data_IF_321116190546
#
_entry.id   IF_321116190546
#
_cell.length_a   1.000
_cell.length_b   1.000
_cell.length_c   1.000
_cell.angle_alpha   90.00
_cell.angle_beta   90.00
_cell.angle_gamma   90.00
#
_symmetry.space_group_name_H-M   'P 1'
#
loop_
_entity.id
_entity.type
_entity.pdbx_description
1 polymer ?
#
# COMPACT_ATOMS: atom_id res chain seq x y z
N UNK A 1 1.61 10.66 27.81
CA UNK A 1 1.76 10.42 26.58
C UNK A 1 3.54 10.42 26.64
N UNK A 2 3.91 9.30 26.10
CA UNK A 2 5.35 8.95 26.52
C UNK A 2 6.29 9.99 26.06
N UNK A 3 5.96 10.42 24.72
CA UNK A 3 6.58 11.90 24.03
C UNK A 3 7.93 10.82 22.96
N UNK A 4 7.53 9.68 22.81
CA UNK A 4 8.64 8.93 21.86
C UNK A 4 8.72 9.52 20.04
N UNK A 5 7.46 9.81 19.92
CA UNK A 5 7.08 10.15 18.66
C UNK A 5 6.68 11.83 18.47
N UNK A 6 7.40 12.48 17.51
CA UNK A 6 7.06 13.76 16.79
C UNK A 6 6.31 13.63 16.09
N UNK A 7 4.78 14.19 16.02
CA UNK A 7 3.81 13.94 14.41
C UNK A 7 3.66 15.61 14.31
N UNK A 8 4.02 15.50 12.50
CA UNK A 8 3.66 16.42 12.09
C UNK A 8 2.40 16.57 11.44
N UNK A 9 0.91 17.01 11.32
CA UNK A 9 -0.27 17.16 11.11
C UNK A 9 0.09 17.32 9.45
N UNK A 10 -0.34 16.39 8.69
CA UNK A 10 -0.42 17.28 7.39
C UNK A 10 -1.63 17.72 7.15
N UNK A 11 -1.51 18.74 6.19
CA UNK A 11 -3.16 19.53 5.58
C UNK A 11 -3.54 19.09 3.85
N UNK A 12 -4.54 19.49 3.75
CA UNK A 12 -5.01 19.23 2.19
C UNK A 12 -6.06 20.41 2.29
N UNK A 13 -5.21 21.65 1.31
CA UNK A 13 -6.31 22.29 1.00
C UNK A 13 -7.03 21.85 -0.68
N UNK A 14 -8.31 21.97 -0.22
CA UNK A 14 -9.36 21.89 -1.44
C UNK A 14 -9.52 22.51 -2.97
N UNK A 15 -9.43 23.52 -2.53
CA UNK A 15 -9.27 24.91 -3.60
C UNK A 15 -7.58 24.72 -4.79
N UNK A 16 -7.00 24.77 -4.21
CA UNK A 16 -5.37 23.96 -4.68
C UNK A 16 -4.81 22.86 -5.09
N UNK A 17 -5.88 21.98 -4.79
CA UNK A 17 -5.85 20.37 -4.41
C UNK A 17 -4.12 20.20 -4.21
N UNK A 18 -3.26 21.20 -3.62
CA UNK A 18 -2.46 20.26 -2.72
C UNK A 18 -2.53 19.98 -1.38
N UNK A 19 -1.40 19.19 -1.01
CA UNK A 19 -1.77 19.10 0.46
C UNK A 19 -0.20 18.10 0.86
N UNK A 20 -0.07 18.08 2.16
CA UNK A 20 1.11 17.65 2.30
C UNK A 20 0.28 16.10 3.19
N UNK A 21 1.15 15.28 3.28
CA UNK A 21 0.77 13.97 4.54
C UNK A 21 1.64 14.68 5.87
N UNK A 22 0.49 13.72 6.75
CA UNK A 22 0.99 13.77 8.27
C UNK A 22 2.59 13.00 8.53
N UNK A 23 2.89 13.28 9.09
CA UNK A 23 4.86 12.68 9.01
C UNK A 23 4.89 12.41 10.62
N UNK A 24 5.50 11.28 10.89
CA UNK A 24 6.11 11.04 12.63
C UNK A 24 7.76 10.71 11.75
N UNK A 25 8.44 11.35 13.34
CA UNK A 25 9.71 10.93 13.45
C UNK A 25 9.88 11.10 14.85
N UNK A 26 11.02 9.48 15.07
CA UNK A 26 11.53 9.40 16.30
C UNK A 26 11.99 10.76 17.08
N UNK A 27 11.69 10.79 18.33
CA UNK A 27 12.18 11.74 19.30
C UNK A 27 13.86 11.15 19.77
N UNK A 28 14.56 12.68 19.96
CA UNK A 28 16.13 11.81 21.03
C UNK A 28 16.01 10.81 22.12
N UNK A 29 14.47 11.45 22.73
CA UNK A 29 14.46 10.17 24.23
C UNK A 29 14.24 8.93 23.55
N UNK A 30 13.42 8.72 21.62
CA UNK A 30 13.25 7.49 21.71
C UNK A 30 14.55 6.93 20.86
N UNK A 31 15.57 7.16 20.18
CA UNK A 31 16.54 7.12 19.52
C UNK A 31 17.45 6.80 20.90
N UNK A 32 17.57 7.18 22.20
CA UNK A 32 18.40 6.74 23.40
C UNK A 32 17.63 5.53 24.10
N UNK A 33 16.63 5.45 24.03
CA UNK A 33 16.29 3.98 24.17
C UNK A 33 16.27 2.99 23.49
N UNK A 34 16.24 3.27 22.32
CA UNK A 34 16.34 2.02 21.47
C UNK A 34 18.17 1.35 21.80
N UNK A 35 18.84 2.58 21.68
CA UNK A 35 20.32 2.41 21.64
C UNK A 35 20.69 1.63 22.87
N UNK A 36 20.39 2.47 24.07
CA UNK A 36 19.93 1.80 25.89
C UNK A 36 19.87 0.13 25.67
N UNK A 37 19.13 -0.24 25.09
CA UNK A 37 18.26 -1.53 25.02
C UNK A 37 18.71 -2.07 23.55
N UNK A 38 19.87 -1.79 22.72
CA UNK A 38 20.50 -2.57 21.94
C UNK A 38 19.95 -3.33 21.14
N UNK A 39 18.29 -2.30 20.92
CA UNK A 39 17.29 -2.88 19.92
C UNK A 39 18.00 -2.57 18.62
N UNK A 40 17.77 -3.83 17.59
CA UNK A 40 18.41 -4.61 16.59
C UNK A 40 16.91 -4.16 15.47
N UNK A 41 17.09 -4.42 14.28
CA UNK A 41 15.77 -4.57 12.91
C UNK A 41 15.21 -5.83 13.21
N UNK A 42 15.64 -6.84 14.09
CA UNK A 42 15.56 -8.65 14.34
C UNK A 42 14.73 -8.19 15.25
N UNK A 43 14.27 -7.59 16.25
CA UNK A 43 13.90 -7.42 17.52
C UNK A 43 12.10 -6.63 16.95
N UNK A 44 12.23 -6.12 15.95
CA UNK A 44 11.41 -5.41 15.25
C UNK A 44 10.44 -6.35 14.52
N UNK A 45 9.46 -6.43 14.93
CA UNK A 45 7.95 -7.40 13.93
C UNK A 45 7.06 -6.08 13.91
N UNK A 46 6.14 -6.48 12.59
CA UNK A 46 5.03 -5.79 12.05
C UNK A 46 4.38 -6.30 12.52
N UNK A 47 3.12 -5.97 13.38
CA UNK A 47 1.87 -6.19 14.18
C UNK A 47 1.02 -6.45 12.99
N UNK A 48 0.07 -7.64 13.12
CA UNK A 48 -0.43 -8.48 12.09
C UNK A 48 -1.44 -7.79 12.06
N UNK A 49 -1.76 -6.86 10.99
CA UNK A 49 -3.05 -6.15 10.59
C UNK A 49 -3.89 -7.01 9.72
N UNK A 50 -5.04 -6.74 9.83
CA UNK A 50 -6.11 -7.35 9.32
C UNK A 50 -5.92 -7.30 7.66
N UNK A 51 -6.24 -8.29 7.13
CA UNK A 51 -6.12 -7.73 5.49
C UNK A 51 -7.14 -7.79 4.81
N UNK A 52 -8.18 -8.54 5.20
CA UNK A 52 -10.15 -8.70 5.05
C UNK A 52 -10.34 -7.92 5.60
N UNK A 53 -10.40 -6.19 5.19
CA UNK A 53 -11.46 -4.75 5.40
C UNK A 53 -12.95 -4.73 4.82
N UNK A 54 -13.59 -4.88 5.70
CA UNK A 54 -14.88 -4.26 5.48
C UNK A 54 -15.30 -2.51 5.84
N UNK A 55 -15.86 -1.81 4.85
CA UNK A 55 -16.31 -0.38 5.35
C UNK A 55 -17.88 -0.84 4.69
N UNK A 56 -18.43 0.46 5.93
CA UNK A 56 -19.67 0.47 5.62
C UNK A 56 -20.15 1.76 4.05
N UNK A 57 -21.07 2.35 4.43
CA UNK A 57 -21.99 2.74 3.19
C UNK A 57 -20.80 4.62 3.10
N UNK A 58 -20.83 4.83 4.66
CA UNK A 58 -19.66 6.34 4.55
C UNK A 58 -18.62 6.00 4.99
N UNK A 59 -17.88 4.98 4.34
CA UNK A 59 -16.81 4.65 4.26
C UNK A 59 -15.71 4.61 5.58
N UNK A 60 -16.14 3.89 6.52
CA UNK A 60 -15.76 3.80 8.07
C UNK A 60 -15.34 2.55 8.02
N UNK A 61 -14.19 1.89 8.73
CA UNK A 61 -14.09 0.64 8.70
C UNK A 61 -15.25 -0.26 9.98
N UNK A 62 -15.54 -0.91 9.91
CA UNK A 62 -16.02 -2.11 10.69
C UNK A 62 -15.57 -3.52 10.93
N UNK A 63 -15.73 -3.62 12.27
CA UNK A 63 -15.45 -4.98 12.46
C UNK A 63 -17.14 -6.08 11.94
N UNK A 64 -16.32 -6.86 11.72
CA UNK A 64 -17.27 -8.31 11.18
C UNK A 64 -16.71 -9.35 11.74
N UNK A 65 -17.92 -10.48 11.61
CA UNK A 65 -17.83 -11.79 11.89
C UNK A 65 -17.20 -12.83 10.85
N UNK A 66 -16.59 -13.48 11.27
CA UNK A 66 -15.59 -14.06 10.35
C UNK A 66 -16.61 -15.70 9.99
N UNK A 67 -16.97 -15.75 8.64
CA UNK A 67 -17.26 -16.63 7.77
C UNK A 67 -16.22 -17.58 6.36
N UNK A 68 -17.01 -18.65 6.15
CA UNK A 68 -16.18 -19.59 5.40
C UNK A 68 -15.67 -19.24 4.48
N UNK A 69 -16.28 -17.93 3.72
CA UNK A 69 -15.96 -17.17 2.41
C UNK A 69 -14.72 -15.72 2.95
N UNK A 70 -14.94 -15.53 4.04
CA UNK A 70 -13.39 -14.45 4.64
C UNK A 70 -12.51 -15.25 5.37
N UNK A 71 -12.85 -16.19 5.43
CA UNK A 71 -11.44 -17.26 6.04
C UNK A 71 -11.06 -18.00 4.84
N UNK A 72 -11.94 -18.14 4.15
CA UNK A 72 -11.27 -18.68 2.81
C UNK A 72 -9.79 -17.64 1.67
N UNK A 73 -10.98 -16.41 1.40
CA UNK A 73 -9.74 -15.43 1.01
C UNK A 73 -8.70 -14.94 1.91
N UNK A 74 -8.75 -14.91 2.73
CA UNK A 74 -7.69 -14.29 3.79
C UNK A 74 -6.70 -15.30 3.66
N UNK A 75 -7.31 -16.41 3.87
CA UNK A 75 -6.29 -17.48 3.80
C UNK A 75 -5.10 -17.41 2.53
N UNK A 76 -5.99 -17.21 1.43
CA UNK A 76 -5.44 -17.29 -0.05
C UNK A 76 -4.81 -15.65 0.00
N UNK A 77 -5.03 -15.39 0.70
CA UNK A 77 -4.30 -13.72 0.42
C UNK A 77 -2.74 -13.19 1.48
N UNK A 78 -3.03 -14.35 2.37
CA UNK A 78 -1.99 -14.75 3.34
C UNK A 78 -0.75 -15.68 2.72
N UNK A 79 -1.28 -16.32 1.95
CA UNK A 79 -0.66 -17.49 0.99
C UNK A 79 0.02 -16.34 0.14
N UNK A 80 -0.02 -15.16 -0.97
CA UNK A 80 0.01 -14.62 -1.76
C UNK A 80 1.01 -13.27 -1.19
N UNK A 81 0.39 -12.92 -0.38
CA UNK A 81 1.44 -11.57 0.38
C UNK A 81 2.90 -12.57 0.58
N UNK A 82 2.90 -13.85 1.36
CA UNK A 82 4.10 -14.20 1.75
C UNK A 82 4.98 -14.67 0.66
N UNK A 83 4.36 -14.94 -0.80
CA UNK A 83 4.93 -14.92 -1.80
C UNK A 83 5.52 -13.23 -2.29
N UNK A 84 5.10 -12.54 -2.09
CA UNK A 84 5.66 -11.30 -2.26
C UNK A 84 6.46 -10.68 -1.68
N UNK A 85 6.23 -10.86 -0.26
CA UNK A 85 7.54 -11.20 0.44
C UNK A 85 8.89 -11.54 0.65
N UNK A 86 8.96 -12.63 -0.26
CA UNK A 86 10.16 -13.20 -0.13
C UNK A 86 10.97 -13.10 -1.92
N UNK A 87 9.84 -12.07 -2.84
CA UNK A 87 9.87 -11.91 -3.86
C UNK A 87 10.74 -10.44 -4.50
N UNK A 88 11.66 -10.47 -4.74
CA UNK A 88 12.42 -9.45 -5.45
C UNK A 88 11.82 -8.59 -6.16
N UNK A 89 10.76 -7.74 -5.80
CA UNK A 89 10.19 -6.33 -6.67
C UNK A 89 10.51 -5.29 -6.74
N UNK A 90 11.41 -4.61 -7.72
CA UNK A 90 12.44 -3.21 -7.35
C UNK A 90 11.30 -2.35 -8.32
N UNK A 91 12.02 -0.87 -7.89
CA UNK A 91 11.84 0.60 -8.92
C UNK A 91 13.07 0.69 -9.84
N UNK A 92 13.39 0.11 -10.73
CA UNK A 92 15.02 0.43 -11.35
C UNK A 92 15.01 2.01 -11.59
N UNK A 93 16.19 2.49 -10.72
CA UNK A 93 16.95 3.51 -11.13
C UNK A 93 17.53 4.11 -12.15
N UNK A 94 16.41 4.60 -13.38
CA UNK A 94 16.93 5.24 -14.21
C UNK A 94 16.85 7.03 -13.95
N UNK A 95 17.29 7.60 -15.02
CA UNK A 95 17.28 8.99 -14.44
C UNK A 95 15.87 9.55 -14.41
N UNK A 96 15.25 8.89 -15.02
CA UNK A 96 13.67 9.61 -14.94
C UNK A 96 13.42 9.43 -13.94
N UNK A 97 13.31 7.65 -13.23
CA UNK A 97 13.10 8.02 -12.11
C UNK A 97 13.58 8.26 -10.90
N UNK A 98 15.02 8.72 -10.79
CA UNK A 98 15.80 9.28 -10.23
C UNK A 98 14.83 10.48 -9.99
N UNK A 99 14.68 11.47 -10.97
CA UNK A 99 14.23 12.83 -11.27
C UNK A 99 12.61 12.89 -10.21
N UNK A 100 12.08 11.84 -10.58
CA UNK A 100 10.67 11.47 -10.12
C UNK A 100 10.58 11.77 -8.63
N UNK A 101 11.69 10.93 -8.06
CA UNK A 101 11.94 10.39 -6.74
C UNK A 101 12.09 11.56 -6.05
N UNK A 102 12.94 12.22 -6.59
CA UNK A 102 13.73 13.47 -5.92
C UNK A 102 12.22 15.04 -6.00
N UNK A 103 11.59 14.79 -7.09
CA UNK A 103 10.62 15.87 -7.61
C UNK A 103 9.45 15.29 -5.72
N UNK A 104 9.42 13.86 -5.78
CA UNK A 104 8.59 14.02 -4.50
C UNK A 104 8.92 14.39 -3.21
N UNK A 105 9.88 15.46 -2.76
CA UNK A 105 10.33 15.62 -1.41
C UNK A 105 9.78 14.57 -0.77
N UNK A 106 8.29 14.69 0.20
CA UNK A 106 8.35 13.63 1.34
C UNK A 106 7.40 12.84 0.97
N UNK A 107 7.05 12.58 -0.44
CA UNK A 107 5.81 12.01 -0.68
C UNK A 107 6.35 10.53 -1.40
N UNK A 108 7.72 10.45 -1.37
CA UNK A 108 8.32 9.00 -1.51
C UNK A 108 7.56 7.75 -1.18
N UNK A 109 7.25 6.48 -2.38
CA UNK A 109 6.15 5.49 -1.85
C UNK A 109 7.07 4.63 -0.75
N UNK A 110 6.67 3.93 -0.22
CA UNK A 110 6.92 2.78 0.66
C UNK A 110 6.95 1.99 0.34
N UNK A 111 8.97 1.74 -0.50
CA UNK A 111 8.85 0.44 -1.07
C UNK A 111 9.02 -1.10 -0.35
N UNK A 112 9.39 -0.78 1.14
CA UNK A 112 9.18 -1.85 2.02
C UNK A 112 7.00 -2.25 1.68
N UNK A 113 6.61 -1.63 2.09
CA UNK A 113 5.25 -2.02 1.78
C UNK A 113 5.30 -2.85 0.13
N UNK A 114 4.97 -4.09 0.54
CA UNK A 114 4.37 -5.21 -0.26
C UNK A 114 3.30 -6.23 -0.34
N UNK A 115 2.68 -5.80 0.95
CA UNK A 115 1.41 -6.87 1.39
C UNK A 115 0.54 -6.26 0.66
N UNK A 116 -0.46 -6.77 0.04
CA UNK A 116 -1.89 -6.53 0.20
C UNK A 116 -3.27 -6.47 0.89
N UNK A 117 -4.17 -5.51 0.85
CA UNK A 117 -4.75 -5.46 2.01
C UNK A 117 -6.27 -5.67 0.76
N UNK A 118 -7.12 -6.55 1.05
CA UNK A 118 -8.64 -6.76 0.27
C UNK A 118 -9.61 -5.71 1.20
N UNK A 119 -10.02 -4.65 0.09
CA UNK A 119 -11.21 -4.34 1.34
C UNK A 119 -12.24 -4.02 0.07
N UNK A 120 -13.55 -4.62 1.24
CA UNK A 120 -14.69 -4.49 0.72
C UNK A 120 -15.87 -3.14 1.19
N UNK A 121 -16.61 -2.76 0.77
CA UNK A 121 -17.56 -1.86 1.12
C UNK A 121 -19.48 -2.25 1.00
N UNK A 122 -19.97 -1.25 1.09
CA UNK A 122 -20.89 -1.04 1.80
C UNK A 122 -21.72 -1.99 2.85
N UNK A 123 -20.80 -2.98 3.80
CA UNK A 123 -21.29 -3.46 4.68
C UNK A 123 -21.11 -4.88 4.29
N UNK A 124 -21.01 -5.39 3.01
CA UNK A 124 -21.17 -6.50 1.68
C UNK A 124 -19.88 -6.96 1.25
N UNK A 125 -19.51 -8.24 2.02
CA UNK A 125 -18.63 -8.94 1.10
C UNK A 125 -18.74 -9.01 -0.21
N UNK A 126 -20.15 -8.81 -1.17
CA UNK A 126 -20.22 -8.54 -2.25
C UNK A 126 -20.29 -7.87 -3.19
N UNK A 127 -19.91 -6.76 -2.46
CA UNK A 127 -19.29 -5.09 -3.02
C UNK A 127 -18.12 -4.84 -2.85
N UNK A 128 -17.38 -4.58 -3.49
CA UNK A 128 -15.77 -3.98 -3.45
C UNK A 128 -15.01 -4.98 -3.76
N UNK A 129 -14.17 -5.52 -2.85
CA UNK A 129 -13.04 -6.65 -2.95
C UNK A 129 -11.24 -6.13 -3.37
N UNK A 130 -11.75 -4.98 -3.75
CA UNK A 130 -10.39 -4.41 -4.41
C UNK A 130 -9.21 -4.57 -3.80
N UNK A 131 -8.30 -5.22 -4.36
CA UNK A 131 -7.14 -5.08 -3.59
C UNK A 131 -5.66 -3.68 -3.45
N UNK A 132 -5.36 -3.03 -2.41
CA UNK A 132 -4.69 -2.18 -1.85
C UNK A 132 -3.99 -2.21 -1.50
N UNK A 133 -2.50 -1.12 -0.99
CA UNK A 133 -1.45 -1.15 -0.19
C UNK A 133 -0.22 -1.09 -0.68
N UNK A 134 0.20 -2.14 -1.61
CA UNK A 134 1.79 -2.19 -2.27
C UNK A 134 2.25 -0.93 -2.82
N UNK A 135 3.11 -0.68 -2.77
CA UNK A 135 4.49 0.27 -3.23
C UNK A 135 4.42 0.57 -4.41
N UNK A 136 3.47 0.00 -5.45
CA UNK A 136 3.45 0.27 -6.93
C UNK A 136 2.70 0.90 -7.55
N UNK A 137 1.24 0.77 -6.37
CA UNK A 137 -0.07 0.95 -6.80
C UNK A 137 0.08 2.91 -6.15
N UNK A 138 0.83 3.31 -5.61
CA UNK A 138 1.10 4.82 -5.41
C UNK A 138 1.94 5.52 -6.20
N UNK A 139 2.86 4.81 -7.22
CA UNK A 139 3.56 5.59 -8.30
C UNK A 139 2.51 5.92 -9.24
N UNK A 140 2.60 7.34 -9.37
CA UNK A 140 1.74 8.04 -9.86
C UNK A 140 2.06 7.50 -12.10
N UNK A 141 1.09 7.07 -12.64
CA UNK A 141 1.44 6.73 -13.88
C UNK A 141 0.55 7.87 -15.13
N UNK A 142 0.30 9.14 -15.01
CA UNK A 142 -0.23 9.53 -15.86
C UNK A 142 0.63 10.35 -16.68
N UNK A 143 1.35 10.74 -16.43
CA UNK A 143 2.15 11.69 -17.17
C UNK A 143 3.82 11.19 -17.66
N UNK A 144 4.14 10.22 -16.73
CA UNK A 144 5.47 9.22 -16.88
C UNK A 144 5.10 7.92 -16.60
N UNK A 145 5.17 6.87 -17.72
CA UNK A 145 4.80 5.82 -17.66
C UNK A 145 5.97 5.11 -16.74
N UNK A 146 6.04 5.59 -15.20
CA UNK A 146 7.20 4.76 -14.42
C UNK A 146 7.00 3.96 -13.89
N UNK A 147 6.01 3.03 -13.72
CA UNK A 147 5.78 1.61 -13.70
C UNK A 147 6.22 0.18 -14.97
N UNK A 148 6.93 0.68 -15.83
CA UNK A 148 7.53 0.32 -16.98
C UNK A 148 8.63 -0.18 -16.20
N UNK A 149 9.17 0.82 -15.48
CA UNK A 149 10.54 0.52 -14.77
C UNK A 149 10.48 -0.81 -13.59
N UNK A 150 9.48 -1.08 -13.01
CA UNK A 150 9.43 -2.19 -11.97
C UNK A 150 10.01 -3.50 -12.60
N UNK A 151 10.53 -3.87 -12.07
CA UNK A 151 11.67 -5.14 -12.02
C UNK A 151 10.90 -6.63 -11.14
N UNK A 152 10.67 -7.59 -11.56
CA UNK A 152 10.03 -8.77 -10.73
C UNK A 152 11.64 -9.80 -10.68
N UNK A 153 12.29 -10.19 -9.63
CA UNK A 153 13.78 -11.18 -10.19
C UNK A 153 14.33 -10.32 -11.02
N UNK A 154 14.58 -9.21 -11.26
CA UNK A 154 15.76 -8.75 -12.52
C UNK A 154 14.92 -8.86 -13.86
N UNK A 155 13.85 -9.46 -14.20
CA UNK A 155 12.39 -9.58 -15.31
C UNK A 155 12.32 -8.39 -15.38
N UNK A 156 12.36 -7.98 -16.40
CA UNK A 156 11.38 -6.69 -16.69
C UNK A 156 9.70 -6.71 -16.84
N UNK A 157 8.55 -5.94 -16.44
CA UNK A 157 7.86 -6.33 -16.33
C UNK A 157 6.54 -5.15 -17.43
N UNK A 158 5.57 -6.00 -17.82
CA UNK A 158 4.89 -4.72 -18.69
C UNK A 158 3.24 -4.67 -18.02
N UNK A 159 2.96 -3.51 -18.28
CA UNK A 159 1.55 -3.21 -17.94
C UNK A 159 0.60 -3.34 -19.28
N UNK A 160 0.00 -4.69 -18.54
CA UNK A 160 -1.21 -4.43 -19.67
C UNK A 160 -2.85 -4.25 -18.96
N UNK A 161 -3.51 -3.67 -19.37
CA UNK A 161 -4.84 -2.90 -19.87
C UNK A 161 -5.87 -3.38 -20.78
N UNK A 162 -6.61 -3.50 -20.04
CA UNK A 162 -8.20 -4.22 -20.81
C UNK A 162 -8.62 -2.58 -21.21
N UNK A 163 -8.48 -2.54 -22.85
CA UNK A 163 -9.15 -1.27 -23.08
C UNK A 163 -10.99 -1.74 -23.59
N UNK A 164 -11.62 -0.60 -22.81
CA UNK A 164 -12.84 -1.00 -22.78
C UNK A 164 -13.84 -2.28 -22.01
N UNK A 165 -13.33 -2.78 -20.86
CA UNK A 165 -13.41 -4.00 -20.54
C UNK A 165 -14.80 -4.68 -19.93
N UNK A 166 -15.59 -3.11 -19.29
CA UNK A 166 -16.85 -3.62 -19.22
C UNK A 166 -17.32 -4.03 -20.54
N UNK A 167 -17.23 -3.12 -21.73
CA UNK A 167 -18.22 -3.57 -22.71
C UNK A 167 -17.84 -4.59 -23.53
N UNK A 168 -16.92 -5.50 -23.27
CA UNK A 168 -15.67 -6.88 -23.66
C UNK A 168 -16.66 -7.84 -23.13
N UNK A 169 -16.78 -7.79 -21.50
CA UNK A 169 -17.75 -8.35 -20.67
C UNK A 169 -19.51 -8.63 -21.17
N UNK A 170 -20.04 -7.52 -21.48
CA UNK A 170 -21.23 -7.12 -21.90
C UNK A 170 -21.57 -8.59 -23.18
N UNK A 171 -20.40 -7.95 -23.96
CA UNK A 171 -20.50 -9.23 -25.53
C UNK A 171 -20.06 -10.66 -25.08
N UNK A 172 -19.80 -10.75 -23.67
CA UNK A 172 -19.79 -12.28 -23.54
C UNK A 172 -20.27 -13.41 -22.66
N UNK A 173 -21.64 -12.20 -21.95
CA UNK A 173 -22.12 -12.44 -21.16
C UNK A 173 -23.34 -13.24 -22.07
N UNK A 174 -23.87 -12.97 -22.94
CA UNK A 174 -25.02 -13.85 -23.89
C UNK A 174 -24.35 -15.38 -24.80
#
# INVERSE_FOLDING_TARGET
KIGFLKRVQGFFERGRKKGKRSRAGATAKFIQLIQQFNVTFDDVYEEEMEIIQLKNSEKQFIVYQDNNYTKKIRNNLKKYNALLKKTKIVLSQTNQVREYLNNLKNESPDFARKKYVRIFNNSSFKEGGRFYNPWWQQIKNKEIKLRKNITIKNNQTVELDFNALHIHFLYHLE
#
